data_IF_782111742913
#
_entry.id   IF_782111742913
#
_cell.length_a   1.000
_cell.length_b   1.000
_cell.length_c   1.000
_cell.angle_alpha   90.00
_cell.angle_beta   90.00
_cell.angle_gamma   90.00
#
_symmetry.space_group_name_H-M   'P 1'
#
loop_
_entity.id
_entity.type
_entity.pdbx_description
1 polymer ?
#
# COMPACT_ATOMS: atom_id res chain seq x y z
N UNK A 1 -3.99 -47.76 8.56
CA UNK A 1 -3.76 -46.29 9.23
C UNK A 1 -2.56 -45.97 8.89
N UNK A 2 -2.64 -45.45 7.56
CA UNK A 2 -1.30 -44.27 6.91
C UNK A 2 -1.64 -43.38 5.84
N UNK A 3 -2.76 -42.89 6.12
CA UNK A 3 -3.42 -41.51 4.85
C UNK A 3 -4.13 -40.86 5.28
N UNK A 4 -3.69 -40.20 6.95
CA UNK A 4 -4.17 -38.99 7.40
C UNK A 4 -3.45 -37.51 7.81
N UNK A 5 -1.78 -38.25 7.86
CA UNK A 5 -0.57 -37.88 8.26
C UNK A 5 0.55 -36.89 7.57
N UNK A 6 -0.73 -37.04 5.95
CA UNK A 6 0.18 -35.53 5.21
C UNK A 6 -0.66 -34.91 5.01
N UNK A 7 -1.91 -34.58 5.33
CA UNK A 7 -2.73 -33.39 5.26
C UNK A 7 -2.45 -32.44 5.88
N UNK A 8 -2.22 -32.44 7.20
CA UNK A 8 -1.37 -31.60 8.29
C UNK A 8 0.05 -30.88 8.19
N UNK A 9 1.18 -31.52 7.18
CA UNK A 9 1.81 -31.23 7.27
C UNK A 9 1.97 -29.65 6.04
N UNK A 10 1.08 -29.99 5.23
CA UNK A 10 0.77 -28.62 3.79
C UNK A 10 -0.37 -27.61 4.93
N UNK A 11 -1.07 -27.50 5.70
CA UNK A 11 -1.48 -26.60 6.58
C UNK A 11 -0.50 -26.01 7.53
N UNK A 12 0.20 -27.05 7.84
CA UNK A 12 1.53 -25.95 8.73
C UNK A 12 2.67 -25.06 7.47
N UNK A 13 2.68 -25.39 6.28
CA UNK A 13 3.28 -24.89 5.30
C UNK A 13 2.62 -23.39 5.27
N UNK A 14 1.21 -23.28 4.94
CA UNK A 14 0.67 -22.57 4.28
C UNK A 14 0.40 -21.31 5.66
N UNK A 15 0.29 -21.58 6.59
CA UNK A 15 0.55 -21.20 8.01
C UNK A 15 1.82 -20.08 8.03
N UNK A 16 2.94 -20.89 7.66
CA UNK A 16 4.05 -20.16 7.88
C UNK A 16 3.96 -19.80 6.89
N UNK A 17 3.11 -19.59 5.53
CA UNK A 17 3.68 -18.29 4.14
C UNK A 17 2.64 -17.23 4.80
N UNK A 18 1.80 -17.44 5.80
CA UNK A 18 1.24 -16.29 6.65
C UNK A 18 2.02 -15.50 7.36
N UNK A 19 2.80 -16.49 8.27
CA UNK A 19 4.53 -15.70 9.11
C UNK A 19 5.98 -15.82 8.23
N UNK A 20 5.72 -15.26 7.19
CA UNK A 20 6.29 -14.28 6.73
C UNK A 20 6.10 -13.02 7.18
N UNK A 21 6.43 -12.71 8.25
CA UNK A 21 6.28 -11.87 9.14
C UNK A 21 6.55 -10.88 9.01
N UNK A 22 5.20 -9.87 8.47
CA UNK A 22 5.60 -8.74 7.22
C UNK A 22 6.21 -7.85 8.36
N UNK A 23 7.10 -7.49 8.28
CA UNK A 23 8.02 -6.70 8.89
C UNK A 23 7.72 -4.87 8.63
N UNK A 24 6.49 -4.66 8.72
CA UNK A 24 5.73 -3.53 8.80
C UNK A 24 6.13 -3.08 10.29
N UNK A 25 6.49 -1.77 10.22
CA UNK A 25 7.00 -0.86 11.04
C UNK A 25 6.11 -0.91 12.24
N UNK A 26 5.78 -1.17 13.55
CA UNK A 26 4.85 -0.66 14.10
C UNK A 26 4.67 0.37 14.80
N UNK A 27 5.76 1.39 14.93
CA UNK A 27 5.51 3.06 14.63
C UNK A 27 6.27 3.60 13.83
N UNK A 28 6.00 4.93 13.79
CA UNK A 28 6.30 5.64 12.36
C UNK A 28 7.85 5.68 13.12
N UNK A 29 8.59 6.13 13.89
CA UNK A 29 9.95 5.88 14.23
C UNK A 29 10.87 5.16 13.63
N UNK A 30 10.65 3.65 13.81
CA UNK A 30 10.92 2.11 13.05
C UNK A 30 10.32 2.24 11.68
N UNK A 31 9.19 2.96 11.27
CA UNK A 31 9.10 3.35 9.91
C UNK A 31 10.22 4.38 9.51
N UNK A 32 10.56 5.25 9.45
CA UNK A 32 11.54 6.40 9.50
C UNK A 32 12.79 5.83 9.72
N UNK A 33 13.45 4.95 10.25
CA UNK A 33 14.47 4.20 10.81
C UNK A 33 14.61 3.72 9.46
N UNK A 34 13.95 2.52 9.40
CA UNK A 34 13.86 1.52 8.41
C UNK A 34 14.03 1.99 6.76
N UNK A 35 12.71 3.45 6.29
CA UNK A 35 12.65 3.72 5.07
C UNK A 35 14.70 4.32 5.43
N UNK A 36 14.61 5.61 5.76
CA UNK A 36 16.02 6.34 5.67
C UNK A 36 17.24 5.18 5.04
N UNK A 37 17.40 4.27 5.70
CA UNK A 37 18.33 2.84 5.70
C UNK A 37 18.40 2.24 4.92
N UNK A 38 17.23 2.43 3.61
CA UNK A 38 16.89 2.08 2.05
C UNK A 38 17.19 3.12 1.09
N UNK A 39 17.43 4.33 1.68
CA UNK A 39 17.72 6.10 0.85
C UNK A 39 16.24 6.35 0.43
N UNK A 40 15.38 6.30 1.23
CA UNK A 40 14.14 6.99 1.15
C UNK A 40 14.37 8.41 1.94
N UNK A 41 13.98 9.50 1.45
CA UNK A 41 13.51 10.82 2.31
C UNK A 41 12.60 10.36 2.42
N UNK A 42 12.20 10.81 4.10
CA UNK A 42 11.38 10.58 4.77
C UNK A 42 10.90 11.88 5.45
N UNK A 43 9.61 12.09 5.07
CA UNK A 43 9.08 13.77 5.59
C UNK A 43 7.70 12.61 6.82
N UNK A 44 8.16 12.99 8.11
CA UNK A 44 7.00 12.64 9.24
C UNK A 44 5.96 13.75 9.69
N UNK A 45 4.94 13.78 9.27
CA UNK A 45 3.98 14.61 9.88
C UNK A 45 3.18 14.13 11.04
N UNK A 46 3.21 15.32 11.90
CA UNK A 46 2.08 15.16 12.83
C UNK A 46 0.96 15.69 12.64
N UNK A 47 0.01 15.28 13.03
CA UNK A 47 -1.77 15.54 12.51
C UNK A 47 -1.93 16.87 12.18
N UNK A 48 -1.62 17.99 12.09
CA UNK A 48 -2.29 19.04 11.57
C UNK A 48 -2.61 19.16 10.14
N UNK A 49 -1.78 18.69 9.13
CA UNK A 49 -1.98 18.47 7.53
C UNK A 49 -3.39 17.63 6.83
N UNK A 50 -4.34 18.42 6.85
CA UNK A 50 -5.32 18.01 6.21
C UNK A 50 -5.15 17.70 4.77
N UNK A 51 -4.49 16.53 4.46
CA UNK A 51 -4.14 15.91 2.99
C UNK A 51 -5.81 14.95 3.05
N UNK A 52 -6.72 15.91 2.71
CA UNK A 52 -7.88 15.90 2.14
C UNK A 52 -8.68 14.27 3.02
N UNK A 53 -9.52 13.93 2.54
CA UNK A 53 -10.51 12.69 2.90
C UNK A 53 -9.89 11.10 3.59
N UNK A 54 -8.87 11.14 3.81
CA UNK A 54 -7.70 10.24 3.87
C UNK A 54 -7.33 10.05 5.13
N UNK A 55 -7.35 11.23 5.59
CA UNK A 55 -7.02 11.46 6.81
C UNK A 55 -7.75 11.71 7.86
N UNK A 56 -8.19 10.85 9.31
CA UNK A 56 -8.75 11.00 10.06
C UNK A 56 -8.19 11.92 11.48
N UNK A 57 -9.20 12.51 12.09
CA UNK A 57 -8.86 13.03 13.46
C UNK A 57 -8.01 11.65 14.45
N UNK A 58 -8.28 10.58 14.19
CA UNK A 58 -8.30 9.23 14.45
C UNK A 58 -6.70 8.85 13.97
N UNK A 59 -6.08 9.62 12.80
CA UNK A 59 -4.82 9.43 12.63
C UNK A 59 -3.73 10.13 13.59
N UNK A 60 -2.94 9.05 13.99
CA UNK A 60 -1.86 9.61 14.95
C UNK A 60 -0.32 10.10 14.47
N UNK A 61 0.03 9.53 13.19
CA UNK A 61 1.01 9.96 12.04
C UNK A 61 0.60 10.15 10.77
N UNK A 62 1.38 10.17 10.06
CA UNK A 62 1.65 9.59 8.82
C UNK A 62 3.31 10.12 8.24
N UNK A 63 3.86 8.78 7.98
CA UNK A 63 5.12 8.76 7.18
C UNK A 63 4.75 9.04 5.68
N UNK A 64 5.28 9.85 5.02
CA UNK A 64 5.67 10.18 3.38
C UNK A 64 6.89 10.09 3.12
N UNK A 65 7.20 8.80 2.39
CA UNK A 65 8.67 8.69 2.07
C UNK A 65 8.63 8.42 0.67
N UNK A 66 9.30 8.76 0.60
CA UNK A 66 10.12 9.06 -1.45
C UNK A 66 11.52 8.65 -1.99
N UNK A 67 11.58 8.04 -3.04
CA UNK A 67 12.96 7.93 -3.62
C UNK A 67 12.72 7.67 -5.00
N UNK A 68 13.94 8.15 -5.73
CA UNK A 68 13.86 8.04 -7.12
C UNK A 68 14.67 6.81 -6.93
N UNK A 69 13.90 5.76 -7.87
CA UNK A 69 14.23 4.95 -8.89
C UNK A 69 14.27 4.80 -10.61
N UNK A 70 15.34 4.76 -10.94
CA UNK A 70 15.53 4.49 -12.52
C UNK A 70 14.89 6.14 -13.26
N UNK A 71 14.95 7.23 -12.45
CA UNK A 71 14.62 8.26 -12.87
C UNK A 71 13.06 8.45 -12.66
N UNK A 72 12.41 7.67 -11.99
CA UNK A 72 11.07 7.89 -11.83
C UNK A 72 11.18 7.75 -10.61
N UNK A 73 10.53 9.18 -9.25
CA UNK A 73 9.84 9.08 -8.25
C UNK A 73 8.79 7.83 -7.48
N UNK A 74 9.47 6.98 -7.13
CA UNK A 74 8.39 6.43 -6.04
C UNK A 74 7.66 6.96 -4.27
N UNK A 75 7.01 6.55 -4.19
CA UNK A 75 6.44 7.07 -2.93
C UNK A 75 5.83 6.15 -2.19
N UNK A 76 6.04 5.80 -0.70
CA UNK A 76 5.18 4.83 0.04
C UNK A 76 4.38 5.64 1.35
N UNK A 77 3.40 6.12 1.67
CA UNK A 77 2.66 6.66 2.71
C UNK A 77 2.16 5.46 3.86
N UNK A 78 2.18 5.47 4.71
CA UNK A 78 2.13 4.50 5.99
C UNK A 78 1.26 5.66 7.01
N UNK A 79 0.04 5.16 7.04
CA UNK A 79 -0.92 6.44 8.07
C UNK A 79 -0.84 5.09 9.33
N UNK A 80 -0.41 5.70 10.65
CA UNK A 80 -0.98 5.21 11.47
C UNK A 80 -2.46 5.42 12.40
N UNK A 81 -3.25 4.81 12.57
CA UNK A 81 -4.63 4.71 13.50
C UNK A 81 -4.47 4.81 14.83
N UNK A 82 -5.14 5.19 15.62
CA UNK A 82 -5.60 4.99 17.20
C UNK A 82 -6.18 3.63 16.91
N UNK A 83 -6.97 2.94 16.26
CA UNK A 83 -7.60 2.36 16.10
C UNK A 83 -7.62 0.83 14.88
N UNK A 84 -8.02 0.14 15.13
CA UNK A 84 -7.70 -1.26 13.86
C UNK A 84 -8.87 -0.77 12.92
N UNK A 85 -10.33 -0.51 13.28
CA UNK A 85 -11.41 -0.72 12.81
C UNK A 85 -11.50 0.90 12.09
N UNK A 86 -10.70 1.64 12.64
CA UNK A 86 -10.31 2.92 11.94
C UNK A 86 -9.58 2.52 10.14
N UNK A 87 -8.41 2.02 10.48
CA UNK A 87 -7.35 1.29 9.31
C UNK A 87 -8.36 0.63 8.56
N UNK A 88 -8.66 -0.06 9.05
CA UNK A 88 -9.77 -0.92 8.17
C UNK A 88 -11.17 -0.61 7.10
N UNK A 89 -11.74 0.40 7.75
CA UNK A 89 -12.63 1.55 7.16
C UNK A 89 -11.99 2.18 6.12
N UNK A 90 -10.55 2.87 6.11
CA UNK A 90 -10.30 3.36 5.15
C UNK A 90 -9.57 2.85 4.20
N UNK A 91 -8.81 1.29 4.42
CA UNK A 91 -8.58 0.55 3.46
C UNK A 91 -9.48 -0.11 2.30
N UNK A 92 -11.10 -0.59 3.06
CA UNK A 92 -11.96 -0.77 2.65
C UNK A 92 -12.09 0.36 1.66
N UNK A 93 -12.10 1.46 2.01
CA UNK A 93 -12.67 2.72 0.52
C UNK A 93 -11.33 2.98 -0.26
N UNK A 94 -10.82 2.63 0.22
CA UNK A 94 -9.30 3.03 -0.54
C UNK A 94 -9.20 2.00 -1.45
N UNK A 95 -9.37 0.54 -1.37
CA UNK A 95 -9.30 -0.41 -2.23
C UNK A 95 -10.85 -0.18 -2.72
N UNK A 96 -11.60 0.17 -2.86
CA UNK A 96 -13.05 0.42 -3.49
C UNK A 96 -12.95 1.39 -4.33
N UNK A 97 -12.15 2.88 -4.44
CA UNK A 97 -11.60 3.47 -5.22
C UNK A 97 -10.98 3.03 -5.86
N UNK A 98 -9.85 2.42 -5.93
CA UNK A 98 -8.67 2.16 -6.74
C UNK A 98 -9.23 1.13 -7.57
N UNK A 99 -9.91 0.56 -6.96
CA UNK A 99 -11.04 -0.47 -8.38
C UNK A 99 -11.85 -0.21 -9.36
N UNK A 100 -12.48 0.77 -8.54
CA UNK A 100 -13.45 1.87 -8.88
C UNK A 100 -13.17 2.63 -10.29
N UNK A 101 -12.24 3.14 -10.28
CA UNK A 101 -10.95 4.27 -10.82
C UNK A 101 -10.55 3.70 -12.02
N UNK A 102 -10.02 1.91 -11.25
CA UNK A 102 -9.43 0.88 -12.90
C UNK A 102 -10.34 1.08 -13.83
N UNK A 103 -11.49 0.47 -13.08
CA UNK A 103 -12.44 -0.06 -14.68
C UNK A 103 -13.06 1.12 -14.90
N UNK A 104 -13.40 2.36 -14.00
CA UNK A 104 -13.30 4.01 -15.25
C UNK A 104 -12.37 4.01 -16.24
N UNK A 105 -11.22 3.70 -15.76
CA UNK A 105 -10.28 3.96 -17.00
C UNK A 105 -10.27 2.63 -18.35
N UNK A 106 -10.57 1.66 -17.32
CA UNK A 106 -10.10 0.89 -18.71
C UNK A 106 -11.84 0.64 -20.17
N UNK A 107 -13.06 1.33 -18.89
CA UNK A 107 -14.41 1.87 -19.93
C UNK A 107 -13.51 2.97 -20.76
N UNK A 108 -13.49 3.58 -20.55
CA UNK A 108 -12.53 4.96 -21.15
C UNK A 108 -11.44 4.36 -22.38
N UNK A 109 -10.72 3.62 -21.90
CA UNK A 109 -10.09 3.20 -22.95
C UNK A 109 -10.58 2.17 -24.32
N UNK A 110 -11.73 1.61 -24.15
CA UNK A 110 -12.49 1.37 -25.09
C UNK A 110 -13.62 2.11 -25.75
N UNK A 111 -13.05 3.60 -25.16
CA UNK A 111 -14.11 4.65 -25.87
C UNK A 111 -13.08 6.30 -26.87
N UNK A 112 -11.51 5.68 -26.42
CA UNK A 112 -10.80 6.31 -26.60
C UNK A 112 -10.88 6.41 -28.68
N UNK A 113 -10.75 7.45 -29.00
CA UNK A 113 -11.11 7.70 -30.61
C UNK A 113 -9.31 7.74 -31.05
N UNK A 114 -8.74 8.50 -30.32
CA UNK A 114 -6.86 9.03 -30.47
C UNK A 114 -5.90 8.11 -29.63
N UNK A 115 -4.77 7.76 -30.47
CA UNK A 115 -3.50 7.25 -30.19
C UNK A 115 -3.21 8.14 -28.39
N UNK A 116 -3.22 9.29 -28.85
CA UNK A 116 -2.81 10.25 -27.38
C UNK A 116 -3.56 10.16 -26.18
N UNK A 117 -4.68 9.62 -26.83
CA UNK A 117 -5.77 9.64 -25.37
C UNK A 117 -5.39 7.81 -25.15
N UNK A 118 -5.38 7.43 -25.84
CA UNK A 118 -4.82 5.33 -25.12
C UNK A 118 -4.07 5.56 -24.96
N UNK A 119 -2.31 6.25 -25.19
CA UNK A 119 -1.51 6.38 -24.26
C UNK A 119 -1.76 7.02 -23.12
N UNK A 120 -2.16 8.13 -22.81
CA UNK A 120 -2.78 8.82 -21.60
C UNK A 120 -3.52 7.82 -20.70
N UNK A 121 -4.38 7.36 -21.38
CA UNK A 121 -5.09 6.55 -20.76
C UNK A 121 -4.30 5.07 -20.18
N UNK A 122 -3.79 4.24 -20.88
CA UNK A 122 -3.19 3.26 -20.28
C UNK A 122 -1.55 3.89 -19.10
N UNK A 123 -0.74 4.68 -19.17
CA UNK A 123 -0.36 5.64 -18.13
C UNK A 123 -1.00 5.53 -16.66
N UNK A 124 -2.27 5.70 -16.86
CA UNK A 124 -3.05 5.91 -15.56
C UNK A 124 -3.51 4.63 -15.02
N UNK A 125 -3.55 3.89 -15.94
CA UNK A 125 -4.25 2.49 -15.58
C UNK A 125 -3.02 1.53 -15.42
N UNK A 126 -1.23 1.87 -16.19
CA UNK A 126 -0.03 1.33 -15.45
C UNK A 126 -0.06 2.10 -13.82
N UNK A 127 -0.12 3.31 -13.73
CA UNK A 127 0.23 3.48 -12.22
C UNK A 127 -1.02 3.27 -11.59
N UNK A 128 -2.01 2.85 -11.50
CA UNK A 128 -3.60 2.26 -10.78
C UNK A 128 -3.06 0.94 -10.39
N UNK A 129 -2.12 0.20 -11.58
CA UNK A 129 -1.93 -1.79 -11.01
C UNK A 129 -0.38 -1.05 -10.52
N UNK A 130 0.50 -0.34 -10.61
CA UNK A 130 1.74 0.17 -9.54
C UNK A 130 1.07 0.40 -8.02
N UNK A 131 -0.35 0.80 -8.15
CA UNK A 131 -0.72 1.46 -6.26
C UNK A 131 -0.82 -0.29 -5.75
N UNK A 132 -0.47 -0.24 -4.76
CA UNK A 132 -0.40 -1.11 -3.27
C UNK A 132 -0.68 -0.55 -2.45
N UNK A 133 -1.87 -1.47 -2.11
CA UNK A 133 -2.43 -1.51 -0.42
C UNK A 133 -2.41 -2.31 0.41
N UNK A 134 -1.76 -2.09 1.72
CA UNK A 134 -1.90 -3.40 2.76
C UNK A 134 -2.28 -2.66 4.13
N UNK A 135 -2.75 -3.46 4.55
CA UNK A 135 -3.54 -3.12 6.11
C UNK A 135 -2.86 -3.88 7.11
N UNK A 136 -2.32 -3.23 8.22
CA UNK A 136 -1.42 -4.05 9.62
C UNK A 136 -1.48 -3.64 10.98
N UNK A 137 -3.03 -4.23 11.27
CA UNK A 137 -3.15 -3.74 12.60
C UNK A 137 -4.40 -2.34 12.25
N UNK A 138 -3.26 -1.39 13.30
CA UNK A 138 -4.21 -0.13 12.86
C UNK A 138 -3.08 0.58 12.01
N UNK A 139 -2.43 0.45 11.13
CA UNK A 139 -1.82 0.45 10.52
C UNK A 139 -1.75 0.60 8.89
N UNK A 140 -1.77 1.66 8.13
CA UNK A 140 -2.52 1.23 6.81
C UNK A 140 -1.63 1.84 5.46
N UNK A 141 -1.14 1.06 4.85
CA UNK A 141 0.50 1.32 3.99
C UNK A 141 -0.20 1.34 2.62
N UNK A 142 0.31 2.60 1.43
CA UNK A 142 0.44 2.72 0.14
C UNK A 142 0.73 3.28 -0.43
N UNK A 143 0.57 3.38 -1.72
CA UNK A 143 1.52 3.64 -2.56
C UNK A 143 1.97 2.93 -3.73
N UNK A 144 3.52 3.72 -4.32
CA UNK A 144 3.86 2.50 -5.45
C UNK A 144 4.26 0.76 -4.43
N UNK A 145 3.85 -0.19 -5.67
CA UNK A 145 4.33 -1.46 -5.45
C UNK A 145 6.03 -1.52 -4.52
N UNK A 146 6.78 -1.05 -5.35
CA UNK A 146 8.07 -1.23 -4.80
C UNK A 146 8.21 -1.07 -3.53
N UNK A 147 7.81 0.67 -3.65
CA UNK A 147 7.93 1.55 -2.26
C UNK A 147 6.91 0.68 -0.89
N UNK A 148 5.80 0.03 -1.29
CA UNK A 148 4.92 -0.73 -0.30
C UNK A 148 5.60 -1.85 0.09
N UNK A 149 6.03 -2.90 -0.56
CA UNK A 149 7.02 -3.67 -0.41
C UNK A 149 8.34 -3.52 0.32
N UNK A 150 8.92 -2.16 0.08
CA UNK A 150 10.13 -2.04 0.66
C UNK A 150 10.03 -1.48 2.71
N UNK A 151 8.70 -1.11 2.15
CA UNK A 151 8.63 -0.56 3.79
C UNK A 151 7.87 -1.68 4.32
N UNK A 152 7.18 -2.68 4.05
CA UNK A 152 6.30 -4.04 4.52
C UNK A 152 7.39 -4.79 4.69
N UNK A 153 8.47 -5.07 4.09
CA UNK A 153 9.55 -6.08 3.83
C UNK A 153 9.23 -7.48 3.48
N UNK A 154 8.70 -7.32 2.14
CA UNK A 154 8.25 -8.37 1.21
C UNK A 154 8.75 -8.30 -0.45
#
# INVERSE_FOLDING_TARGET
MRKTMRIAGIFLAIMMLFTLTSCTPKTAEKGKEKMEKKGYNVVTTSTDVNIGDLFSTKTEAVLVCSKEVDGKKIAVTAAFYKDAEEAKARYEKVKAENEKELEEQKEALKKAETDEEKERINEKIASLKDFKLKRSGKILVFGNKKAVNDYTGL
#
